data_IF_410015183549
#
_entry.id   IF_410015183549
#
_cell.length_a   1.000
_cell.length_b   1.000
_cell.length_c   1.000
_cell.angle_alpha   90.00
_cell.angle_beta   90.00
_cell.angle_gamma   90.00
#
_symmetry.space_group_name_H-M   'P 1'
#
loop_
_entity.id
_entity.type
_entity.pdbx_description
1 polymer ?
#
# COMPACT_ATOMS: atom_id res chain seq x y z
N UNK A 1 -0.37 -8.44 -4.58
CA UNK A 1 -0.41 -8.95 -3.06
C UNK A 1 -1.66 -8.39 -2.58
N UNK A 2 -2.36 -9.12 -1.93
CA UNK A 2 -3.22 -8.49 -1.01
C UNK A 2 -2.79 -8.79 0.58
N UNK A 3 -2.87 -7.35 1.30
CA UNK A 3 -2.60 -7.57 2.50
C UNK A 3 -4.22 -7.20 3.62
N UNK A 4 -3.66 -7.91 4.65
CA UNK A 4 -4.99 -7.96 5.92
C UNK A 4 -4.73 -7.02 7.15
N UNK A 5 -4.70 -6.11 7.35
CA UNK A 5 -4.48 -5.71 9.00
C UNK A 5 -5.55 -6.16 9.70
N UNK A 6 -5.39 -6.08 11.45
CA UNK A 6 -6.09 -6.85 12.18
C UNK A 6 -7.80 -6.03 12.20
N UNK A 7 -8.26 -4.80 11.84
CA UNK A 7 -9.38 -4.28 11.49
C UNK A 7 -9.96 -4.79 10.50
N UNK A 8 -9.40 -6.03 9.76
CA UNK A 8 -9.73 -6.33 8.46
C UNK A 8 -9.92 -5.64 7.57
N UNK A 9 -9.28 -4.49 7.24
CA UNK A 9 -9.11 -3.77 6.70
C UNK A 9 -8.23 -4.48 5.30
N UNK A 10 -8.22 -4.33 4.12
CA UNK A 10 -7.47 -4.87 2.72
C UNK A 10 -6.75 -3.98 2.35
N UNK A 11 -5.43 -4.16 1.70
CA UNK A 11 -4.58 -3.10 0.49
C UNK A 11 -4.55 -3.84 -0.38
N UNK A 12 -4.18 -3.89 -1.30
CA UNK A 12 -3.40 -4.24 -2.75
C UNK A 12 -1.89 -3.92 -3.19
N UNK A 13 -1.10 -4.62 -3.23
CA UNK A 13 0.18 -4.36 -3.72
C UNK A 13 0.98 -4.98 -4.61
N UNK A 14 0.77 -3.80 -5.52
CA UNK A 14 1.74 -4.15 -7.13
C UNK A 14 2.86 -3.59 -7.28
N UNK A 15 3.71 -3.89 -8.29
CA UNK A 15 5.04 -3.40 -8.59
C UNK A 15 4.82 -2.70 -10.45
N UNK A 16 4.30 -1.60 -10.38
CA UNK A 16 4.23 -0.76 -11.62
C UNK A 16 5.32 0.23 -11.93
N UNK A 17 5.24 -0.25 -13.82
CA UNK A 17 6.44 0.93 -13.85
C UNK A 17 5.76 2.33 -14.92
N UNK A 18 5.86 3.08 -13.81
CA UNK A 18 5.83 4.71 -14.61
C UNK A 18 6.76 5.42 -15.14
N UNK A 19 6.65 6.04 -16.36
CA UNK A 19 7.64 6.64 -16.62
C UNK A 19 8.91 6.47 -16.71
N UNK A 20 9.33 5.06 -17.23
CA UNK A 20 10.39 4.49 -17.49
C UNK A 20 10.66 3.68 -15.64
N UNK A 21 10.16 3.94 -14.93
CA UNK A 21 10.77 3.66 -13.37
C UNK A 21 9.76 2.72 -12.50
N UNK A 22 10.51 1.87 -12.10
CA UNK A 22 9.61 1.48 -11.52
C UNK A 22 9.17 2.00 -9.94
N UNK A 23 7.81 1.22 -9.73
CA UNK A 23 7.52 1.71 -8.28
C UNK A 23 6.35 1.26 -7.66
N UNK A 24 6.16 1.07 -6.61
CA UNK A 24 5.60 0.04 -5.66
C UNK A 24 4.24 0.98 -5.17
N UNK A 25 3.29 0.42 -5.54
CA UNK A 25 1.56 0.43 -5.29
C UNK A 25 0.83 -0.22 -4.36
N UNK A 26 0.61 0.53 -3.08
CA UNK A 26 -0.73 0.12 -2.54
C UNK A 26 -1.55 0.42 -2.34
N UNK A 27 -2.62 0.30 -2.69
CA UNK A 27 -4.15 0.51 -3.13
C UNK A 27 -5.10 -0.02 -2.16
N UNK A 28 -6.06 1.22 -1.96
CA UNK A 28 -7.13 0.35 -0.64
C UNK A 28 -8.10 -0.50 -1.35
N UNK A 29 -8.71 -1.40 -0.90
CA UNK A 29 -9.51 -1.93 -1.40
C UNK A 29 -10.90 -1.33 -1.69
N UNK A 30 -12.11 -1.48 -2.56
CA UNK A 30 -13.42 -0.66 -2.73
C UNK A 30 -13.68 -0.98 -1.38
N UNK A 31 -14.23 0.82 -1.49
CA UNK A 31 -14.47 1.70 -0.16
C UNK A 31 -14.04 1.82 0.73
N UNK A 32 -12.62 1.20 0.97
CA UNK A 32 -11.59 1.63 1.82
C UNK A 32 -10.40 2.71 1.30
N UNK A 33 -9.93 3.33 2.58
CA UNK A 33 -9.08 4.23 2.04
C UNK A 33 -7.72 4.08 3.38
N UNK A 34 -6.78 4.40 2.95
CA UNK A 34 -5.24 4.99 3.49
C UNK A 34 -5.15 5.37 3.69
N UNK A 35 -3.77 5.98 5.08
CA UNK A 35 -3.15 7.37 5.17
C UNK A 35 -2.13 7.21 4.02
N UNK A 36 -2.43 8.75 3.57
CA UNK A 36 -1.40 9.26 2.86
C UNK A 36 -0.41 10.21 3.52
N UNK A 37 1.06 10.61 2.65
CA UNK A 37 1.98 11.37 3.07
C UNK A 37 1.60 12.74 3.79
N UNK A 38 0.37 13.05 3.21
CA UNK A 38 -0.34 14.22 4.15
C UNK A 38 -1.06 13.97 5.42
N UNK A 39 -1.14 12.83 5.66
CA UNK A 39 -2.39 11.72 6.75
C UNK A 39 -3.45 12.36 6.38
N UNK A 40 -3.41 12.46 5.42
CA UNK A 40 -5.09 12.56 4.13
C UNK A 40 -5.51 11.04 4.14
N UNK A 41 -6.61 11.41 3.56
CA UNK A 41 -7.40 9.55 3.60
C UNK A 41 -7.19 9.08 1.87
N UNK A 42 -6.38 8.64 1.63
CA UNK A 42 -6.32 8.29 -0.14
C UNK A 42 -6.61 6.98 -0.45
N UNK A 43 -6.92 6.87 -1.75
CA UNK A 43 -7.38 5.80 -1.78
C UNK A 43 -5.88 4.85 -2.57
N UNK A 44 -4.71 5.19 -2.82
CA UNK A 44 -3.34 4.46 -2.94
C UNK A 44 -2.59 5.35 -2.83
N UNK A 45 -1.10 4.92 -2.63
CA UNK A 45 -0.47 5.02 -2.31
C UNK A 45 1.27 4.40 -2.91
N UNK A 46 1.81 5.20 -3.40
CA UNK A 46 3.16 4.91 -4.31
C UNK A 46 4.68 4.76 -3.67
N UNK A 47 5.36 4.19 -3.43
CA UNK A 47 6.50 3.85 -2.99
C UNK A 47 7.69 4.20 -4.34
N UNK A 48 8.70 5.02 -3.91
CA UNK A 48 9.71 5.01 -4.64
C UNK A 48 10.75 3.91 -4.70
N UNK A 49 10.90 2.80 -3.37
CA UNK A 49 11.59 2.04 -2.89
C UNK A 49 10.93 0.69 -2.40
N UNK A 50 11.21 -0.39 -2.45
CA UNK A 50 10.76 -1.57 -1.85
C UNK A 50 10.81 -1.33 -0.66
N UNK A 51 11.58 -1.16 -0.25
CA UNK A 51 11.49 -1.73 1.72
C UNK A 51 10.98 -0.34 2.30
N UNK A 52 10.72 1.08 2.04
CA UNK A 52 9.86 1.94 1.59
C UNK A 52 7.90 1.90 1.86
N UNK A 53 7.87 0.86 0.91
CA UNK A 53 6.57 -0.05 1.05
C UNK A 53 6.34 -0.75 2.25
N UNK A 54 7.17 -1.92 2.37
CA UNK A 54 7.46 -2.97 2.99
C UNK A 54 7.12 -2.19 4.15
N UNK A 55 8.06 -1.46 4.81
CA UNK A 55 7.74 -0.85 6.46
C UNK A 55 6.48 0.36 6.57
N UNK A 56 5.92 0.45 5.84
CA UNK A 56 4.67 1.07 5.45
C UNK A 56 3.45 0.10 6.03
N UNK A 57 3.52 -1.15 5.11
CA UNK A 57 2.67 -1.91 5.35
C UNK A 57 2.78 -2.90 6.97
N UNK A 58 3.81 -2.62 7.22
CA UNK A 58 4.23 -3.08 8.46
C UNK A 58 3.95 -2.08 10.05
N UNK A 59 4.30 -1.34 9.46
CA UNK A 59 3.50 -0.21 10.33
C UNK A 59 2.55 -0.20 10.77
N UNK A 60 1.66 -0.16 9.16
CA UNK A 60 0.20 -0.05 9.49
C UNK A 60 -0.33 -1.30 9.71
N UNK A 61 0.25 -2.29 10.12
CA UNK A 61 -0.30 -3.88 10.95
C UNK A 61 -0.74 -4.70 9.53
N UNK A 62 -0.26 -4.13 8.13
CA UNK A 62 -0.91 -5.00 7.29
C UNK A 62 0.19 -6.55 7.23
N UNK A 63 -0.82 -7.63 6.79
CA UNK A 63 0.32 -9.01 6.90
C UNK A 63 0.16 -9.78 5.49
N UNK A 64 0.80 -9.53 4.52
CA UNK A 64 0.58 -9.80 2.93
C UNK A 64 0.16 -11.16 2.79
N UNK A 65 -0.48 -11.26 2.14
CA UNK A 65 -1.02 -12.71 2.02
C UNK A 65 -1.33 -13.26 0.40
N UNK A 66 -0.67 -14.07 -0.18
CA UNK A 66 0.04 -14.06 -1.58
C UNK A 66 0.83 -14.41 -1.87
#
# INVERSE_FOLDING_TARGET
MKGINQQGQAVYYNVVVKHGKVRYLVQAASGQTIAGRDRQKRKSRTFAQEHQAAAWLQRNGYVICG
#
